data_IF_506424161562
#
_entry.id   IF_506424161562
#
_cell.length_a   1.000
_cell.length_b   1.000
_cell.length_c   1.000
_cell.angle_alpha   90.00
_cell.angle_beta   90.00
_cell.angle_gamma   90.00
#
_symmetry.space_group_name_H-M   'P 1'
#
loop_
_entity.id
_entity.type
_entity.pdbx_description
1 polymer ?
#
# COMPACT_ATOMS: atom_id res chain seq x y z
N UNK A 1 -33.44 56.46 -24.25
CA UNK A 1 -32.49 56.79 -23.21
C UNK A 1 -32.73 55.63 -21.57
N UNK A 2 -33.91 55.57 -21.25
CA UNK A 2 -34.24 55.16 -20.04
C UNK A 2 -34.53 53.88 -20.24
N UNK A 3 -35.00 52.81 -21.09
CA UNK A 3 -34.84 51.39 -21.27
C UNK A 3 -33.03 50.56 -21.32
N UNK A 4 -32.36 51.37 -21.51
CA UNK A 4 -31.07 50.50 -21.76
C UNK A 4 -30.64 50.62 -20.39
N UNK A 5 -30.86 51.27 -19.09
CA UNK A 5 -30.01 51.68 -18.35
C UNK A 5 -30.86 50.72 -17.12
N UNK A 6 -32.31 50.19 -17.46
CA UNK A 6 -32.81 49.35 -16.91
C UNK A 6 -32.31 47.39 -17.07
N UNK A 7 -32.35 47.61 -18.42
CA UNK A 7 -31.42 46.32 -18.72
C UNK A 7 -30.18 46.37 -18.15
N UNK A 8 -29.25 47.21 -17.87
CA UNK A 8 -27.62 47.26 -17.84
C UNK A 8 -27.40 47.01 -15.74
N UNK A 9 -28.57 48.01 -15.58
CA UNK A 9 -28.76 47.17 -13.49
C UNK A 9 -29.24 46.08 -13.54
N UNK A 10 -29.73 44.95 -14.32
CA UNK A 10 -30.66 43.66 -13.96
C UNK A 10 -29.69 42.90 -14.58
N UNK A 11 -28.88 43.28 -15.52
CA UNK A 11 -27.52 42.53 -15.64
C UNK A 11 -26.43 42.09 -14.55
N UNK A 12 -25.81 43.59 -14.37
CA UNK A 12 -25.42 43.82 -13.03
C UNK A 12 -25.41 43.28 -11.98
N UNK A 13 -26.93 43.24 -11.27
CA UNK A 13 -27.51 42.55 -10.07
C UNK A 13 -27.81 40.87 -10.45
N UNK A 14 -27.52 40.69 -11.56
CA UNK A 14 -27.77 38.93 -11.96
C UNK A 14 -26.50 38.25 -12.02
N UNK A 15 -25.24 39.39 -12.16
CA UNK A 15 -23.46 39.01 -12.20
C UNK A 15 -23.63 38.87 -10.51
N UNK A 16 -23.96 40.33 -9.64
CA UNK A 16 -23.64 40.08 -8.26
C UNK A 16 -24.05 39.03 -7.73
N UNK A 17 -25.54 38.69 -7.76
CA UNK A 17 -25.78 37.35 -7.28
C UNK A 17 -25.59 36.32 -7.53
N UNK A 18 -24.79 36.16 -8.42
CA UNK A 18 -23.88 34.72 -9.11
C UNK A 18 -22.70 34.86 -8.48
N UNK A 19 -22.26 35.54 -8.08
CA UNK A 19 -20.79 36.14 -7.15
C UNK A 19 -21.00 35.92 -5.78
N UNK A 20 -22.29 35.83 -5.39
CA UNK A 20 -22.57 35.76 -3.31
C UNK A 20 -23.40 34.29 -3.49
N UNK A 21 -23.35 33.53 -4.62
CA UNK A 21 -23.08 31.90 -4.70
C UNK A 21 -21.61 31.47 -4.18
N UNK A 22 -20.98 32.11 -3.06
CA UNK A 22 -19.71 31.82 -2.68
C UNK A 22 -19.61 30.99 -1.70
N UNK A 23 -18.87 29.62 -2.08
CA UNK A 23 -18.41 28.74 -0.81
C UNK A 23 -19.70 28.11 -0.06
N UNK A 24 -20.03 27.35 -0.83
CA UNK A 24 -20.79 26.00 -0.04
C UNK A 24 -19.25 25.56 0.64
N UNK A 25 -19.41 24.77 2.16
CA UNK A 25 -18.20 24.08 2.29
C UNK A 25 -18.00 22.87 1.60
N UNK A 26 -16.78 23.00 0.87
CA UNK A 26 -16.87 21.42 0.24
C UNK A 26 -16.93 20.59 1.39
N UNK A 27 -17.90 19.10 0.50
CA UNK A 27 -18.33 18.24 1.69
C UNK A 27 -17.11 17.46 2.13
N UNK A 28 -17.34 16.95 3.41
CA UNK A 28 -16.25 16.56 4.25
C UNK A 28 -15.86 15.43 3.44
N UNK A 29 -14.42 14.98 3.34
CA UNK A 29 -13.79 13.72 2.43
C UNK A 29 -14.12 12.66 2.99
N UNK A 30 -14.94 11.59 2.09
CA UNK A 30 -15.29 10.43 2.58
C UNK A 30 -14.51 9.39 2.09
N UNK A 31 -14.01 8.21 2.58
CA UNK A 31 -13.01 6.62 1.90
C UNK A 31 -14.21 6.38 0.83
N UNK A 32 -12.91 6.86 -0.28
CA UNK A 32 -13.96 5.97 -1.42
C UNK A 32 -13.80 4.49 -1.27
N UNK A 33 -15.28 3.79 -1.60
CA UNK A 33 -15.32 2.45 -2.16
C UNK A 33 -13.95 2.07 -2.70
N UNK A 34 -13.68 0.41 -3.06
CA UNK A 34 -12.29 -0.25 -3.78
C UNK A 34 -12.97 -0.34 -5.09
N UNK A 35 -13.89 0.40 -5.87
CA UNK A 35 -14.59 0.42 -6.99
C UNK A 35 -13.16 -0.79 -8.19
N UNK A 36 -12.24 -1.07 -8.12
CA UNK A 36 -11.46 -1.67 -8.78
C UNK A 36 -11.45 -3.11 -8.06
N UNK A 37 -11.11 -3.15 -6.64
CA UNK A 37 -11.85 -4.23 -6.23
C UNK A 37 -12.72 -5.11 -6.52
N UNK A 38 -14.15 -4.44 -6.50
CA UNK A 38 -15.57 -4.80 -6.52
C UNK A 38 -15.65 -5.26 -7.88
N UNK A 39 -14.88 -4.38 -8.63
CA UNK A 39 -14.90 -4.39 -10.69
C UNK A 39 -14.17 -6.03 -10.83
N UNK A 40 -13.09 -6.06 -9.75
CA UNK A 40 -12.41 -7.54 -10.06
C UNK A 40 -13.68 -8.33 -9.73
N UNK A 41 -14.18 -8.61 -8.60
CA UNK A 41 -14.81 -9.39 -7.48
C UNK A 41 -16.08 -10.03 -8.64
N UNK A 42 -16.56 -8.60 -9.30
CA UNK A 42 -17.49 -9.13 -10.40
C UNK A 42 -17.29 -9.82 -11.67
N UNK A 43 -16.29 -9.37 -11.74
CA UNK A 43 -15.53 -10.19 -13.18
C UNK A 43 -15.59 -11.54 -13.00
N UNK A 44 -14.93 -11.63 -11.94
CA UNK A 44 -14.51 -13.28 -11.22
C UNK A 44 -15.64 -14.49 -10.81
N UNK A 45 -16.54 -13.93 -10.48
CA UNK A 45 -17.49 -14.47 -9.83
C UNK A 45 -18.94 -14.32 -10.79
N UNK A 46 -19.25 -13.48 -11.25
CA UNK A 46 -20.49 -12.95 -12.13
C UNK A 46 -20.55 -13.09 -13.76
N UNK A 47 -21.71 -13.83 -14.44
CA UNK A 47 -21.70 -13.56 -15.59
C UNK A 47 -21.47 -12.50 -16.69
N UNK A 48 -20.96 -12.50 -17.48
CA UNK A 48 -20.61 -10.98 -18.08
C UNK A 48 -21.71 -9.80 -18.81
N UNK A 49 -21.42 -8.90 -17.70
CA UNK A 49 -22.61 -7.35 -17.62
C UNK A 49 -23.52 -7.71 -16.24
N UNK A 50 -23.27 -8.56 -15.81
CA UNK A 50 -23.81 -8.85 -14.67
C UNK A 50 -23.12 -7.62 -13.14
N UNK A 51 -23.42 -7.07 -12.65
CA UNK A 51 -23.14 -6.79 -11.38
C UNK A 51 -23.84 -7.28 -9.81
N UNK A 52 -22.68 -6.97 -8.90
CA UNK A 52 -23.47 -7.16 -7.29
C UNK A 52 -24.41 -6.29 -7.31
N UNK A 53 -25.60 -6.20 -6.40
CA UNK A 53 -26.33 -5.27 -5.68
C UNK A 53 -25.79 -4.20 -5.62
N UNK A 54 -26.83 -3.26 -5.40
CA UNK A 54 -26.70 -2.01 -4.84
C UNK A 54 -26.37 -1.78 -3.76
N UNK A 55 -27.09 -2.80 -2.96
CA UNK A 55 -27.22 -2.80 -1.73
C UNK A 55 -25.81 -3.03 -0.49
N UNK A 56 -24.91 -3.92 -1.37
CA UNK A 56 -24.04 -4.69 -0.69
C UNK A 56 -22.88 -3.13 -0.70
N UNK A 57 -22.86 -2.60 -2.07
CA UNK A 57 -21.98 -1.38 -1.64
C UNK A 57 -22.28 -0.34 -0.81
N UNK A 58 -23.55 -0.15 -0.46
CA UNK A 58 -24.15 0.32 0.85
C UNK A 58 -23.69 -0.21 2.64
N UNK A 59 -23.80 -1.50 2.16
CA UNK A 59 -23.40 -2.12 3.32
C UNK A 59 -22.15 -2.29 3.98
N UNK A 60 -20.98 -2.55 2.60
CA UNK A 60 -19.91 -2.72 3.52
C UNK A 60 -19.44 -0.98 3.25
N UNK A 61 -19.71 0.23 2.92
CA UNK A 61 -19.38 1.67 2.94
C UNK A 61 -19.78 1.83 4.38
N UNK A 62 -21.26 1.04 4.75
CA UNK A 62 -21.33 1.40 6.23
C UNK A 62 -20.46 0.40 7.44
N UNK A 63 -20.30 -0.64 6.89
CA UNK A 63 -19.61 -1.70 7.84
C UNK A 63 -18.10 -0.58 7.57
N UNK A 64 -17.56 -0.43 6.79
CA UNK A 64 -16.09 0.45 7.00
C UNK A 64 -16.26 1.84 8.15
N UNK A 65 -17.36 2.25 7.47
CA UNK A 65 -17.41 4.03 8.33
C UNK A 65 -17.38 3.06 9.92
N UNK A 66 -18.88 2.84 9.79
CA UNK A 66 -18.60 2.46 11.40
C UNK A 66 -16.87 1.84 12.45
N UNK A 67 -16.45 0.74 11.81
CA UNK A 67 -15.50 0.06 11.99
C UNK A 67 -13.98 1.35 12.10
N UNK A 68 -14.07 2.06 10.71
CA UNK A 68 -12.57 2.94 10.50
C UNK A 68 -12.76 4.55 10.69
N UNK A 69 -14.22 4.92 10.76
CA UNK A 69 -14.61 6.40 10.75
C UNK A 69 -14.16 6.94 9.32
N UNK A 70 -13.90 8.30 9.35
CA UNK A 70 -13.71 8.89 7.96
C UNK A 70 -12.41 9.48 7.62
N UNK A 71 -12.12 10.32 6.90
CA UNK A 71 -10.51 10.89 6.51
C UNK A 71 -10.64 12.16 7.63
N UNK A 72 -11.73 12.37 8.18
CA UNK A 72 -11.40 13.42 9.10
C UNK A 72 -11.83 13.35 10.25
N UNK A 73 -12.28 12.07 10.86
CA UNK A 73 -12.43 11.50 12.49
C UNK A 73 -12.03 10.18 11.87
N UNK A 74 -10.73 9.29 11.60
CA UNK A 74 -10.85 8.01 11.84
C UNK A 74 -10.83 7.34 13.05
N UNK A 75 -11.60 6.40 13.14
CA UNK A 75 -11.82 5.52 13.89
C UNK A 75 -10.83 4.20 13.61
N UNK A 76 -10.53 3.58 15.06
CA UNK A 76 -9.82 2.15 14.70
C UNK A 76 -10.53 0.91 15.94
N UNK A 77 -11.15 -0.16 15.33
CA UNK A 77 -11.67 -1.12 16.08
C UNK A 77 -11.54 -1.60 17.03
N UNK A 78 -11.32 -1.36 18.73
CA UNK A 78 -10.97 -2.41 19.62
C UNK A 78 -11.98 -3.00 20.30
N UNK A 79 -11.89 -3.77 20.54
CA UNK A 79 -12.49 -4.64 22.13
C UNK A 79 -12.63 -4.11 23.33
N UNK A 80 -13.39 -3.92 23.93
CA UNK A 80 -12.99 -3.22 25.50
C UNK A 80 -12.28 -4.47 26.67
N UNK A 81 -11.38 -4.05 26.77
CA UNK A 81 -10.31 -4.55 27.82
C UNK A 81 -8.81 -5.12 26.98
N UNK A 82 -8.99 -4.44 25.60
CA UNK A 82 -7.76 -4.62 25.07
C UNK A 82 -6.47 -3.51 24.47
N UNK A 83 -7.34 -2.18 24.89
CA UNK A 83 -7.02 -0.67 24.91
C UNK A 83 -5.37 -0.45 24.86
N UNK A 84 -5.11 -0.99 25.93
CA UNK A 84 -3.22 -0.82 26.18
C UNK A 84 -3.00 -1.73 24.88
N UNK A 85 -3.20 -2.64 24.47
CA UNK A 85 -2.22 -3.70 23.72
C UNK A 85 -2.80 -2.86 22.07
N UNK A 86 -3.79 -2.34 21.82
CA UNK A 86 -4.23 -1.57 20.82
C UNK A 86 -3.66 -0.11 20.82
N UNK A 87 -3.17 0.59 21.91
CA UNK A 87 -2.48 1.59 22.10
C UNK A 87 -0.89 1.36 21.48
N UNK A 88 -0.33 0.58 21.58
CA UNK A 88 0.67 0.18 21.45
C UNK A 88 1.05 -0.37 20.00
N UNK A 89 -0.13 -0.80 19.66
CA UNK A 89 -0.27 -1.32 17.89
C UNK A 89 -0.34 0.55 17.30
N UNK A 90 -1.45 1.36 17.61
CA UNK A 90 -1.84 2.53 16.69
C UNK A 90 -2.02 3.23 17.59
N UNK A 91 -1.83 4.20 17.79
CA UNK A 91 -1.96 5.22 18.69
C UNK A 91 -2.68 6.64 17.82
N UNK A 92 -3.69 6.35 18.86
CA UNK A 92 -5.50 7.68 18.08
C UNK A 92 -5.39 8.80 17.90
N UNK A 93 -4.44 9.57 19.05
CA UNK A 93 -4.10 11.17 18.97
C UNK A 93 -3.29 11.16 17.52
N UNK A 94 -2.41 10.08 17.17
CA UNK A 94 -1.43 10.13 15.80
C UNK A 94 -2.23 10.15 15.10
N UNK A 95 -3.31 9.13 14.52
CA UNK A 95 -4.14 9.28 13.50
C UNK A 95 -5.01 9.82 13.40
N UNK A 96 -5.41 11.16 14.58
CA UNK A 96 -6.29 12.31 13.98
C UNK A 96 -5.14 13.07 13.67
N UNK A 97 -3.93 13.28 14.61
CA UNK A 97 -3.21 14.52 13.92
C UNK A 97 -3.09 14.44 12.49
N UNK A 98 -2.86 12.84 12.00
CA UNK A 98 -2.46 12.79 10.90
C UNK A 98 -3.37 13.24 9.88
N UNK A 99 -4.26 12.38 10.26
CA UNK A 99 -5.79 12.66 9.29
C UNK A 99 -6.02 13.81 8.43
N UNK A 100 -7.09 14.49 9.24
CA UNK A 100 -7.62 15.56 9.03
C UNK A 100 -7.87 16.97 9.32
N UNK A 101 -8.53 18.13 9.90
CA UNK A 101 -8.65 19.38 10.10
C UNK A 101 -7.91 18.76 11.83
N UNK A 102 -6.79 19.00 12.44
CA UNK A 102 -6.36 18.79 13.72
C UNK A 102 -6.85 20.39 14.49
N UNK A 103 -6.33 21.31 13.76
CA UNK A 103 -5.93 22.40 13.99
C UNK A 103 -6.05 23.83 13.55
N UNK A 104 -6.61 25.13 14.50
CA UNK A 104 -6.48 26.07 13.36
C UNK A 104 -5.20 27.07 14.02
N UNK A 105 -5.22 27.99 12.74
CA UNK A 105 -3.71 28.43 12.88
C UNK A 105 -3.94 29.57 13.22
N UNK A 106 -2.92 30.74 13.60
CA UNK A 106 -2.94 31.90 14.58
C UNK A 106 -4.67 32.88 14.41
N UNK A 107 -5.13 32.41 12.79
CA UNK A 107 -6.04 33.38 11.76
C UNK A 107 -7.05 32.66 12.52
N UNK A 108 -7.07 31.39 13.03
CA UNK A 108 -8.77 30.47 13.09
C UNK A 108 -9.08 29.89 11.78
N UNK A 109 -8.58 29.72 11.26
CA UNK A 109 -7.90 28.85 9.55
C UNK A 109 -7.76 26.90 10.14
N UNK A 110 -8.70 26.31 9.62
CA UNK A 110 -8.43 25.10 9.74
C UNK A 110 -7.10 24.60 8.96
N UNK A 111 -5.89 24.03 9.82
CA UNK A 111 -4.87 23.47 9.06
C UNK A 111 -5.19 22.02 8.76
N UNK A 112 -4.98 21.47 7.13
CA UNK A 112 -5.03 19.88 7.08
C UNK A 112 -4.45 19.13 7.99
N UNK A 113 -4.29 18.43 8.16
CA UNK A 113 -3.50 17.19 9.10
C UNK A 113 -1.95 16.41 8.25
N UNK A 114 -1.34 16.11 8.56
CA UNK A 114 0.86 16.03 8.47
C UNK A 114 0.17 14.57 6.87
N UNK A 115 -1.06 13.94 6.88
CA UNK A 115 -0.65 13.05 5.69
C UNK A 115 -1.26 14.13 4.44
N UNK A 116 -2.39 14.63 4.81
CA UNK A 116 -2.88 15.44 3.52
C UNK A 116 -2.12 16.48 3.14
N UNK A 117 -1.55 17.21 3.41
CA UNK A 117 -0.26 18.44 3.41
C UNK A 117 0.55 17.75 2.62
N UNK A 118 1.26 16.40 3.14
CA UNK A 118 2.62 15.99 2.48
C UNK A 118 2.54 14.70 1.79
N UNK A 119 1.23 13.76 1.93
CA UNK A 119 1.10 12.61 1.06
C UNK A 119 -0.11 12.07 0.29
N UNK A 120 -1.50 13.14 0.59
CA UNK A 120 -2.74 12.47 0.31
C UNK A 120 -2.48 12.93 -1.70
N UNK A 121 -1.58 13.36 -1.80
CA UNK A 121 -1.49 14.56 -3.17
C UNK A 121 -1.19 13.56 -4.65
N UNK A 122 -0.29 12.35 -4.13
CA UNK A 122 0.65 11.16 -4.84
C UNK A 122 -0.34 10.24 -4.14
N UNK A 123 -0.51 9.95 -2.53
CA UNK A 123 -0.68 8.54 -2.19
C UNK A 123 -2.57 8.61 -2.04
N UNK A 124 -3.34 9.58 -2.70
CA UNK A 124 -4.96 9.40 -2.43
C UNK A 124 -5.11 9.80 -0.71
N UNK A 125 -6.53 9.84 -0.82
CA UNK A 125 -6.44 10.30 0.84
C UNK A 125 -7.46 8.57 1.44
N UNK A 126 -7.48 7.71 -0.02
CA UNK A 126 -7.49 6.41 0.71
C UNK A 126 -6.32 5.43 1.15
N UNK A 127 -5.22 6.33 0.65
CA UNK A 127 -4.04 5.40 0.65
C UNK A 127 -4.36 4.40 -0.57
N UNK A 128 -5.13 4.88 -1.71
CA UNK A 128 -5.18 3.94 -3.05
C UNK A 128 -4.24 4.11 -4.09
N UNK A 129 -3.20 5.21 -3.88
CA UNK A 129 -1.93 5.21 -4.67
C UNK A 129 -2.36 5.85 -6.03
N UNK A 130 -3.31 7.03 -5.93
CA UNK A 130 -4.15 7.18 -7.21
C UNK A 130 -4.62 8.68 -7.17
N UNK A 131 -3.41 9.27 -6.08
CA UNK A 131 -3.60 10.92 -5.72
C UNK A 131 -3.82 11.35 -7.07
N UNK A 132 -4.01 12.62 -7.08
CA UNK A 132 -4.15 13.64 -7.93
C UNK A 132 -2.75 13.80 -8.99
N UNK A 133 -1.94 13.58 -8.69
CA UNK A 133 -0.39 13.51 -8.85
C UNK A 133 0.18 11.81 -9.22
N UNK A 134 -0.53 10.94 -9.45
CA UNK A 134 0.02 9.74 -9.40
C UNK A 134 0.13 9.28 -10.86
N UNK A 135 -0.70 9.57 -11.47
CA UNK A 135 -0.61 9.11 -13.11
C UNK A 135 0.35 9.86 -13.90
N UNK A 136 0.99 10.72 -13.48
CA UNK A 136 2.34 11.22 -13.89
C UNK A 136 3.66 10.94 -13.27
N UNK A 137 3.34 10.08 -11.84
CA UNK A 137 4.51 9.52 -11.44
C UNK A 137 4.98 8.21 -12.09
N UNK A 138 6.24 7.91 -12.27
CA UNK A 138 6.78 6.77 -12.57
C UNK A 138 8.33 6.24 -11.68
N UNK A 139 7.70 5.19 -10.50
CA UNK A 139 6.64 4.40 -10.50
C UNK A 139 5.58 4.81 -9.77
N UNK A 140 4.66 4.55 -9.74
CA UNK A 140 3.15 4.72 -9.71
C UNK A 140 3.33 5.19 -7.95
N UNK A 141 2.92 5.67 -7.39
CA UNK A 141 2.42 5.79 -5.78
C UNK A 141 2.49 4.19 -5.14
N UNK A 142 3.24 4.22 -3.63
CA UNK A 142 2.10 2.88 -3.32
C UNK A 142 0.57 2.91 -2.88
N UNK A 143 -0.05 1.77 -3.01
CA UNK A 143 -1.40 1.29 -3.13
C UNK A 143 -1.33 0.87 -1.60
N UNK A 144 -1.34 1.34 -0.56
CA UNK A 144 -1.02 0.69 1.23
C UNK A 144 -2.56 -0.26 0.86
N UNK A 145 -3.46 -0.59 0.65
CA UNK A 145 -4.35 -1.07 0.32
C UNK A 145 -4.19 -2.49 0.12
N UNK A 146 -3.22 -2.55 -0.58
CA UNK A 146 -2.66 -3.95 -1.19
C UNK A 146 -1.58 -5.01 -0.02
N UNK A 147 -1.19 -3.92 1.71
CA UNK A 147 0.14 -4.42 2.17
C UNK A 147 1.05 -4.65 1.28
N UNK A 148 1.37 -4.06 0.49
CA UNK A 148 2.96 -4.39 -0.32
C UNK A 148 3.90 -3.75 -0.12
N UNK A 149 4.80 -4.08 0.33
CA UNK A 149 6.25 -3.24 0.86
C UNK A 149 7.47 -3.29 0.45
N UNK A 150 8.18 -2.63 -0.27
CA UNK A 150 9.45 -3.03 -1.55
C UNK A 150 10.56 -3.19 -0.66
N UNK A 151 10.42 -2.12 0.74
CA UNK A 151 12.00 -1.67 1.41
C UNK A 151 11.65 -1.83 2.91
N UNK A 152 11.58 -3.23 3.38
CA UNK A 152 11.21 -3.41 4.53
C UNK A 152 12.59 -4.83 4.98
N UNK A 153 12.64 -5.10 6.30
CA UNK A 153 13.27 -5.74 6.67
C UNK A 153 13.31 -7.13 7.02
N UNK A 154 11.50 -7.29 6.91
CA UNK A 154 11.06 -8.37 6.74
C UNK A 154 10.85 -9.44 5.64
N UNK A 155 10.75 -11.05 5.75
CA UNK A 155 10.51 -11.11 4.90
C UNK A 155 9.11 -10.80 3.66
N UNK A 156 9.07 -11.43 2.48
CA UNK A 156 8.35 -11.23 1.32
C UNK A 156 6.89 -12.23 2.44
N UNK A 157 5.67 -11.62 2.51
CA UNK A 157 4.16 -11.38 3.04
C UNK A 157 4.01 -11.23 4.01
N UNK A 158 5.57 -10.69 4.74
CA UNK A 158 5.34 -10.17 6.40
C UNK A 158 5.24 -8.62 6.02
N UNK A 159 4.55 -7.91 6.96
CA UNK A 159 4.73 -6.58 7.16
C UNK A 159 5.44 -5.82 7.68
N UNK A 160 6.13 -4.79 6.83
CA UNK A 160 7.11 -3.98 7.43
C UNK A 160 7.03 -3.35 9.27
N UNK A 161 7.86 -3.25 9.50
CA UNK A 161 8.43 -2.80 10.62
C UNK A 161 7.97 -1.40 10.98
N UNK A 162 7.41 -1.06 12.22
CA UNK A 162 7.39 0.93 12.68
C UNK A 162 8.69 1.43 11.97
N UNK A 163 9.97 0.42 12.07
CA UNK A 163 11.25 1.46 11.82
C UNK A 163 11.67 1.33 9.96
N UNK A 164 11.22 0.31 9.40
CA UNK A 164 10.62 0.03 8.00
C UNK A 164 10.49 1.22 7.28
N UNK A 165 8.74 1.88 8.07
CA UNK A 165 8.53 2.71 7.19
C UNK A 165 9.26 3.90 7.65
N UNK A 166 9.37 4.27 9.06
CA UNK A 166 9.96 5.21 9.43
C UNK A 166 11.31 5.87 8.42
N UNK A 167 11.89 4.68 8.28
CA UNK A 167 13.71 4.54 7.30
C UNK A 167 12.86 5.49 5.37
N UNK A 168 12.19 4.25 5.18
CA UNK A 168 11.15 5.41 3.95
C UNK A 168 10.74 6.58 4.15
N UNK A 169 9.92 7.28 5.23
CA UNK A 169 9.40 8.63 5.11
C UNK A 169 10.57 9.61 5.40
N UNK A 170 11.39 9.01 6.72
CA UNK A 170 12.69 9.79 6.63
C UNK A 170 14.20 10.29 5.20
N UNK A 171 14.34 8.95 4.54
CA UNK A 171 15.10 8.98 3.94
C UNK A 171 14.51 9.69 2.34
N UNK A 172 13.15 9.23 1.92
CA UNK A 172 12.41 9.04 0.55
C UNK A 172 12.72 7.86 -0.02
N UNK A 173 12.26 7.54 -1.31
CA UNK A 173 13.11 6.77 -2.00
C UNK A 173 13.74 7.18 -3.48
N UNK A 174 14.68 7.21 -3.46
CA UNK A 174 15.60 7.36 -4.41
C UNK A 174 15.99 7.46 -5.34
N UNK A 175 15.71 8.09 -6.39
CA UNK A 175 15.41 7.50 -7.95
C UNK A 175 13.64 7.37 -8.12
N UNK A 176 12.71 8.18 -7.28
CA UNK A 176 11.72 8.45 -7.40
C UNK A 176 10.95 9.43 -7.03
N UNK A 177 9.85 9.92 -6.94
CA UNK A 177 9.39 10.69 -6.36
C UNK A 177 8.96 10.82 -5.35
N UNK A 178 8.90 10.05 -4.58
CA UNK A 178 8.72 9.78 -2.93
C UNK A 178 10.02 10.50 -2.13
N UNK A 179 9.90 11.73 -1.94
CA UNK A 179 10.81 12.91 -1.37
C UNK A 179 11.26 12.25 0.28
N UNK A 180 12.56 13.05 0.59
CA UNK A 180 12.90 12.83 1.71
C UNK A 180 12.12 13.71 2.75
N UNK A 181 11.55 13.43 4.22
CA UNK A 181 10.55 14.01 4.75
C UNK A 181 11.16 14.26 6.26
N UNK A 182 12.84 14.04 6.24
CA UNK A 182 13.91 14.13 8.05
C UNK A 182 13.90 15.16 8.09
N UNK A 183 12.72 16.29 7.69
CA UNK A 183 12.89 17.81 8.37
C UNK A 183 11.54 17.53 9.14
N UNK A 184 10.60 16.95 8.92
CA UNK A 184 9.76 16.89 10.05
C UNK A 184 9.71 16.44 11.04
N UNK A 185 9.29 16.92 12.41
CA UNK A 185 10.12 16.25 14.02
C UNK A 185 9.09 14.61 14.31
N UNK A 186 9.94 14.24 14.98
CA UNK A 186 9.89 12.93 15.64
C UNK A 186 8.34 12.36 15.27
N UNK A 187 7.93 13.03 16.47
CA UNK A 187 6.77 12.82 16.13
C UNK A 187 5.71 12.91 15.37
N UNK A 188 5.63 13.92 14.19
CA UNK A 188 5.27 13.83 13.01
C UNK A 188 5.60 12.71 11.84
N UNK A 189 6.69 12.02 11.78
CA UNK A 189 7.47 11.09 11.55
C UNK A 189 6.30 9.78 12.20
N UNK A 190 6.26 9.77 13.32
CA UNK A 190 5.94 8.63 13.91
C UNK A 190 4.01 8.63 13.86
N UNK A 191 3.31 9.70 13.64
CA UNK A 191 2.11 9.81 13.10
C UNK A 191 1.69 9.51 11.82
N UNK A 192 2.64 9.67 11.07
CA UNK A 192 2.32 9.32 9.71
C UNK A 192 2.57 7.70 9.17
N UNK A 193 3.95 7.06 10.17
CA UNK A 193 3.83 5.64 10.22
C UNK A 193 2.28 4.94 10.77
N UNK A 194 1.99 5.53 11.84
CA UNK A 194 0.65 5.18 12.48
C UNK A 194 -0.25 5.02 11.18
N UNK A 195 -0.63 6.48 10.46
CA UNK A 195 -1.65 6.70 9.75
C UNK A 195 -1.24 5.75 8.44
N UNK A 196 -0.57 5.81 8.16
CA UNK A 196 -0.33 4.73 7.26
C UNK A 196 -0.51 3.08 7.36
N UNK A 197 -0.26 2.51 8.37
CA UNK A 197 -0.68 1.42 8.84
C UNK A 197 -1.88 1.00 9.10
N UNK A 198 -3.06 2.49 9.71
CA UNK A 198 -3.97 2.39 9.55
C UNK A 198 -4.78 2.13 8.24
N UNK A 199 -4.67 3.17 7.41
CA UNK A 199 -5.07 3.17 5.59
C UNK A 199 -5.02 1.82 5.30
N UNK A 200 -3.74 1.19 5.60
CA UNK A 200 -3.36 -0.26 5.12
C UNK A 200 -4.63 -1.64 5.69
N UNK A 201 -4.32 -1.26 6.79
CA UNK A 201 -5.04 -2.20 7.61
C UNK A 201 -6.81 -1.98 6.93
N UNK A 202 -7.06 -0.99 7.32
CA UNK A 202 -8.29 -0.52 6.57
C UNK A 202 -8.43 -1.36 5.22
N UNK A 203 -7.83 -0.77 4.42
CA UNK A 203 -7.40 -1.16 3.33
C UNK A 203 -7.97 -2.81 3.01
N UNK A 204 -7.22 -3.58 3.52
CA UNK A 204 -7.06 -5.17 3.39
C UNK A 204 -8.12 -5.50 4.00
N UNK A 205 -9.16 -4.79 5.23
CA UNK A 205 -10.91 -5.36 5.69
C UNK A 205 -11.34 -5.14 4.62
N UNK A 206 -11.54 -3.58 3.34
CA UNK A 206 -12.27 -3.65 2.92
C UNK A 206 -12.20 -4.52 1.43
N UNK A 207 -10.90 -4.83 1.48
CA UNK A 207 -10.95 -5.89 0.14
C UNK A 207 -10.82 -7.41 0.68
N UNK A 208 -11.03 -7.66 2.02
CA UNK A 208 -11.98 -8.81 2.20
C UNK A 208 -13.33 -8.79 2.55
N UNK A 209 -14.62 -8.05 2.86
CA UNK A 209 -15.30 -7.80 2.83
C UNK A 209 -15.78 -7.51 1.21
N UNK A 210 -15.13 -7.25 -0.03
CA UNK A 210 -15.45 -7.26 -1.06
C UNK A 210 -15.02 -8.69 -2.10
N UNK A 211 -14.75 -9.31 -1.46
CA UNK A 211 -14.15 -10.75 -1.84
C UNK A 211 -15.11 -12.05 -1.16
N UNK A 212 -15.52 -11.18 -0.13
CA UNK A 212 -16.96 -12.64 0.40
C UNK A 212 -18.28 -12.09 -0.36
N UNK A 213 -18.02 -11.18 -1.16
CA UNK A 213 -20.02 -10.83 -1.65
C UNK A 213 -19.97 -11.47 -2.86
N UNK A 214 -18.87 -12.69 -3.17
CA UNK A 214 -19.04 -13.48 -4.41
C UNK A 214 -19.15 -14.97 -3.41
N UNK A 215 -19.11 -15.00 -2.66
CA UNK A 215 -20.22 -16.03 -1.56
C UNK A 215 -21.83 -16.00 -1.55
N UNK A 216 -22.12 -14.73 -1.02
CA UNK A 216 -23.29 -14.38 -0.29
C UNK A 216 -24.38 -14.70 -1.75
N UNK A 217 -25.42 -16.05 -1.19
CA UNK A 217 -26.52 -16.17 -2.03
C UNK A 217 -28.00 -15.26 -1.84
N UNK A 218 -27.75 -13.85 -2.47
CA UNK A 218 -28.61 -12.68 -2.21
C UNK A 218 -29.19 -12.41 -0.57
N UNK A 219 -28.06 -12.89 0.45
CA UNK A 219 -27.93 -12.39 1.53
C UNK A 219 -27.35 -11.19 1.74
N UNK A 220 -27.90 -10.81 2.93
CA UNK A 220 -26.94 -9.24 3.27
C UNK A 220 -25.66 -9.48 4.20
N UNK A 221 -24.57 -8.95 3.66
CA UNK A 221 -23.41 -9.20 4.29
C UNK A 221 -23.36 -9.11 5.98
N UNK A 222 -24.10 -7.94 6.15
CA UNK A 222 -24.68 -7.76 7.89
C UNK A 222 -25.75 -6.68 7.86
N UNK A 223 -26.72 -7.25 8.41
CA UNK A 223 -28.07 -6.21 8.82
C UNK A 223 -27.51 -5.03 9.78
N UNK A 224 -27.29 -4.05 9.36
CA UNK A 224 -27.22 -2.98 10.54
C UNK A 224 -27.96 -2.18 10.74
N UNK A 225 -29.42 -3.23 11.14
CA UNK A 225 -30.56 -2.62 11.38
C UNK A 225 -30.42 -3.00 12.90
N UNK A 226 -29.34 -3.91 13.27
CA UNK A 226 -29.45 -4.42 14.63
C UNK A 226 -28.39 -3.70 15.15
N UNK A 227 -27.48 -2.37 14.54
CA UNK A 227 -26.56 -2.34 15.44
C UNK A 227 -27.08 -1.05 15.75
N UNK A 228 -27.03 -0.61 17.03
CA UNK A 228 -27.31 0.25 17.63
C UNK A 228 -26.33 1.56 17.57
N UNK A 229 -26.93 2.82 17.29
CA UNK A 229 -26.20 4.22 16.51
C UNK A 229 -25.06 3.78 15.39
N UNK A 230 -25.29 2.83 14.78
CA UNK A 230 -24.26 2.65 13.54
C UNK A 230 -22.64 2.04 14.22
N UNK A 231 -22.77 1.62 15.59
CA UNK A 231 -21.46 1.39 16.25
C UNK A 231 -21.25 0.02 16.44
N UNK A 232 -20.52 -0.85 15.56
CA UNK A 232 -20.37 -2.35 15.39
C UNK A 232 -19.30 -2.84 16.31
N UNK A 233 -18.42 -1.93 16.91
CA UNK A 233 -17.76 -2.29 18.17
C UNK A 233 -18.82 -2.54 19.62
N UNK A 234 -19.61 -1.51 19.72
CA UNK A 234 -20.37 -1.42 20.93
C UNK A 234 -21.24 -2.67 20.64
N UNK A 235 -21.71 -2.72 19.35
CA UNK A 235 -22.49 -4.09 19.17
C UNK A 235 -22.32 -5.32 19.93
N UNK A 236 -20.33 -5.58 18.97
CA UNK A 236 -20.21 -6.85 19.99
C UNK A 236 -20.28 -6.77 20.99
N UNK A 237 -19.54 -5.64 21.85
CA UNK A 237 -19.41 -5.75 23.06
C UNK A 237 -20.85 -5.91 24.22
N UNK A 238 -21.98 -5.65 23.70
CA UNK A 238 -22.71 -6.12 24.25
C UNK A 238 -23.33 -7.44 23.65
N UNK A 239 -23.00 -8.47 22.61
CA UNK A 239 -22.86 -9.66 22.73
C UNK A 239 -22.28 -10.90 23.63
N UNK A 240 -20.80 -10.07 24.12
CA UNK A 240 -19.47 -10.51 24.49
C UNK A 240 -20.48 -10.52 26.31
N UNK A 241 -21.05 -9.37 26.33
CA UNK A 241 -21.59 -9.44 27.87
C UNK A 241 -22.92 -10.01 28.43
N UNK A 242 -22.50 -11.08 29.16
CA UNK A 242 -23.56 -11.65 29.75
C UNK A 242 -24.84 -11.01 30.48
N UNK A 243 -25.05 -9.72 30.10
CA UNK A 243 -25.78 -9.32 30.91
C UNK A 243 -26.92 -8.59 30.66
N UNK A 244 -27.43 -9.10 29.45
CA UNK A 244 -28.80 -9.36 29.25
C UNK A 244 -29.63 -10.89 29.53
N UNK A 245 -29.88 -10.38 30.70
CA UNK A 245 -30.27 -11.52 31.61
C UNK A 245 -32.42 -11.82 31.01
N UNK A 246 -32.57 -10.71 30.50
CA UNK A 246 -33.71 -10.48 29.54
C UNK A 246 -34.26 -12.05 28.64
N UNK A 247 -34.75 -13.04 29.44
CA UNK A 247 -35.98 -13.99 29.07
C UNK A 247 -36.23 -14.07 27.27
N UNK A 248 -35.80 -13.59 26.34
CA UNK A 248 -36.48 -13.89 25.17
C UNK A 248 -35.06 -14.41 24.42
N UNK A 249 -35.04 -16.01 23.97
CA UNK A 249 -34.37 -16.08 23.61
C UNK A 249 -34.22 -15.69 21.95
N UNK A 250 -33.17 -15.12 21.48
CA UNK A 250 -32.41 -14.35 20.31
C UNK A 250 -33.51 -15.11 18.97
N UNK A 251 -34.21 -13.80 18.50
CA UNK A 251 -34.76 -14.44 17.24
C UNK A 251 -33.89 -15.11 15.85
N UNK A 252 -34.00 -16.17 14.61
CA UNK A 252 -33.42 -16.68 14.06
C UNK A 252 -32.21 -15.36 13.26
N UNK A 253 -32.86 -14.34 12.85
CA UNK A 253 -32.51 -12.81 12.37
C UNK A 253 -31.02 -12.29 13.20
N UNK A 254 -32.05 -12.43 14.84
CA UNK A 254 -30.46 -11.74 15.66
C UNK A 254 -29.24 -12.85 15.59
N UNK A 255 -29.65 -14.32 15.44
CA UNK A 255 -28.32 -15.06 15.83
C UNK A 255 -27.41 -15.17 14.59
N UNK A 256 -28.31 -14.86 12.88
CA UNK A 256 -27.82 -14.79 12.18
C UNK A 256 -26.60 -13.26 11.95
N UNK A 257 -27.06 -12.14 12.40
CA UNK A 257 -26.66 -10.99 12.63
C UNK A 257 -25.45 -11.43 13.73
N UNK A 258 -25.15 -11.98 14.77
CA UNK A 258 -24.35 -11.77 15.54
C UNK A 258 -23.27 -12.85 15.15
N UNK A 259 -23.60 -13.95 14.01
CA UNK A 259 -22.51 -14.66 13.08
C UNK A 259 -21.88 -14.14 12.35
N UNK A 260 -22.49 -13.37 11.60
CA UNK A 260 -22.03 -12.15 10.73
C UNK A 260 -21.09 -11.02 10.89
N UNK A 261 -21.43 -10.55 12.42
CA UNK A 261 -20.67 -9.60 12.76
C UNK A 261 -19.29 -10.42 13.67
N UNK A 262 -19.02 -11.17 14.28
CA UNK A 262 -18.35 -12.02 14.85
C UNK A 262 -17.33 -12.23 13.74
N UNK A 263 -17.98 -13.46 12.53
CA UNK A 263 -16.76 -13.21 11.50
C UNK A 263 -16.28 -12.41 10.74
N UNK A 264 -17.18 -10.90 10.69
CA UNK A 264 -16.18 -9.70 10.12
C UNK A 264 -15.31 -9.35 10.98
N UNK A 265 -15.42 -9.15 12.20
CA UNK A 265 -14.80 -8.55 13.64
C UNK A 265 -13.18 -9.35 13.77
N UNK A 266 -13.81 -10.91 13.88
CA UNK A 266 -12.56 -11.42 14.39
C UNK A 266 -11.89 -12.31 12.97
N UNK A 267 -12.61 -13.19 12.17
CA UNK A 267 -11.91 -13.65 10.85
C UNK A 267 -11.32 -12.41 9.54
N UNK A 268 -12.24 -11.21 9.65
CA UNK A 268 -11.64 -10.50 8.46
C UNK A 268 -10.99 -9.01 9.10
N UNK A 269 -11.26 -8.89 10.21
CA UNK A 269 -10.11 -7.84 11.01
C UNK A 269 -9.20 -8.20 11.61
N UNK A 270 -9.31 -9.13 12.97
CA UNK A 270 -8.44 -9.49 14.20
C UNK A 270 -7.57 -10.48 13.16
N UNK A 271 -7.98 -11.26 13.08
CA UNK A 271 -7.23 -13.03 12.41
C UNK A 271 -6.42 -12.74 11.00
N UNK A 272 -7.19 -11.31 10.31
CA UNK A 272 -6.54 -11.42 9.02
C UNK A 272 -5.47 -10.05 9.09
N UNK A 273 -6.00 -9.21 9.26
CA UNK A 273 -4.94 -7.66 8.56
C UNK A 273 -4.32 -7.42 10.25
N UNK A 274 -5.05 -7.18 10.91
CA UNK A 274 -4.62 -6.75 12.36
C UNK A 274 -3.81 -7.87 12.75
N UNK A 275 -3.48 -8.82 13.19
CA UNK A 275 -2.38 -10.47 13.50
C UNK A 275 -1.04 -10.13 12.40
N UNK A 276 -1.26 -9.42 11.20
CA UNK A 276 -0.45 -9.42 10.14
C UNK A 276 -0.02 -8.82 10.21
N UNK A 277 -0.19 -7.59 11.37
CA UNK A 277 0.92 -6.21 11.51
C UNK A 277 1.33 -6.14 13.32
N UNK A 278 0.44 -6.85 13.77
CA UNK A 278 0.64 -6.97 15.49
C UNK A 278 2.27 -7.33 15.85
N UNK A 279 2.85 -8.13 14.88
CA UNK A 279 4.24 -8.57 15.17
C UNK A 279 5.26 -8.62 14.17
N UNK A 280 5.05 -8.10 13.06
CA UNK A 280 6.42 -7.65 12.31
C UNK A 280 7.84 -7.67 12.83
N UNK A 281 8.16 -7.31 14.21
CA UNK A 281 9.19 -7.23 14.68
C UNK A 281 10.38 -8.81 14.86
N UNK A 282 9.32 -9.83 15.20
CA UNK A 282 9.83 -11.56 15.30
C UNK A 282 10.19 -11.87 13.79
N UNK A 283 9.47 -11.43 13.16
CA UNK A 283 10.29 -12.01 11.62
C UNK A 283 11.15 -10.89 10.76
N UNK A 284 11.70 -9.85 11.18
CA UNK A 284 13.12 -9.32 11.25
C UNK A 284 14.19 -10.47 10.73
N UNK A 285 15.07 -10.15 9.79
CA UNK A 285 15.45 -11.09 9.25
C UNK A 285 16.99 -10.21 9.57
N UNK A 286 17.91 -11.28 9.86
CA UNK A 286 18.84 -10.82 10.89
C UNK A 286 19.78 -10.54 9.63
N UNK A 287 20.84 -9.42 9.61
CA UNK A 287 21.75 -9.04 8.93
C UNK A 287 22.91 -9.28 9.68
N UNK A 288 23.86 -10.58 8.99
CA UNK A 288 25.48 -10.62 9.65
C UNK A 288 26.49 -9.41 9.72
N UNK A 289 27.24 -9.46 10.49
CA UNK A 289 28.26 -8.50 10.29
C UNK A 289 28.84 -7.59 8.95
N UNK A 290 29.34 -6.56 8.42
CA UNK A 290 29.23 -6.40 7.22
C UNK A 290 30.82 -6.71 7.10
N UNK A 291 31.23 -7.39 6.49
CA UNK A 291 32.74 -7.70 5.95
C UNK A 291 33.25 -6.05 5.68
N UNK A 292 34.61 -6.41 6.27
CA UNK A 292 35.63 -5.63 6.85
C UNK A 292 35.97 -4.83 5.11
N UNK A 293 36.30 -5.78 4.32
CA UNK A 293 36.13 -5.69 2.27
C UNK A 293 35.38 -4.98 1.99
N UNK A 294 34.03 -4.76 2.54
CA UNK A 294 33.11 -4.11 1.51
C UNK A 294 32.71 -2.56 2.54
N UNK A 295 33.28 -2.77 3.58
CA UNK A 295 33.45 -0.70 4.12
C UNK A 295 34.30 -0.30 3.80
N UNK A 296 35.39 -0.41 3.64
CA UNK A 296 36.43 0.52 3.27
C UNK A 296 36.86 1.33 1.64
N UNK A 297 36.19 0.30 0.61
CA UNK A 297 36.82 0.65 -0.54
C UNK A 297 35.96 0.90 -1.72
N UNK A 298 35.31 1.52 -2.66
CA UNK A 298 34.20 1.33 -3.95
C UNK A 298 35.35 0.89 -4.60
N UNK A 299 36.70 1.34 -4.92
CA UNK A 299 37.20 1.05 -6.09
C UNK A 299 38.50 0.19 -6.05
N UNK A 300 38.69 -0.74 -4.99
CA UNK A 300 39.26 -1.99 -4.78
C UNK A 300 38.91 -3.38 -5.19
N UNK A 301 38.95 -3.92 -6.69
CA UNK A 301 38.67 -5.06 -7.07
C UNK A 301 39.56 -6.15 -6.37
N UNK A 302 38.59 -6.84 -5.45
CA UNK A 302 39.26 -7.89 -5.04
C UNK A 302 38.64 -9.20 -4.95
N UNK A 303 38.93 -10.80 -4.55
CA UNK A 303 38.21 -11.78 -4.33
C UNK A 303 37.15 -12.00 -3.93
N UNK A 304 36.41 -10.62 -3.22
CA UNK A 304 35.24 -11.04 -2.93
C UNK A 304 34.10 -10.47 -3.86
N UNK A 305 34.92 -9.41 -4.74
CA UNK A 305 33.85 -8.99 -6.06
C UNK A 305 33.95 -9.88 -7.42
N UNK A 306 35.20 -10.66 -7.31
CA UNK A 306 34.80 -11.49 -8.76
C UNK A 306 34.14 -13.25 -8.05
N UNK A 307 34.10 -13.66 -6.81
CA UNK A 307 33.02 -14.55 -6.20
C UNK A 307 31.49 -14.02 -6.54
N UNK A 308 31.46 -12.93 -6.31
CA UNK A 308 30.12 -11.90 -6.84
C UNK A 308 29.92 -11.88 -7.73
N UNK A 309 30.55 -11.80 -9.26
CA UNK A 309 30.54 -11.44 -10.47
C UNK A 309 30.05 -12.98 -10.59
N UNK A 310 30.93 -13.95 -11.10
CA UNK A 310 30.67 -15.10 -10.69
C UNK A 310 29.04 -15.78 -10.17
N UNK A 311 28.56 -15.45 -9.24
CA UNK A 311 27.45 -15.84 -8.48
C UNK A 311 26.00 -15.07 -9.43
N UNK A 312 26.32 -13.27 -9.90
CA UNK A 312 25.25 -12.96 -10.10
C UNK A 312 25.48 -13.32 -11.62
N UNK A 313 25.92 -14.27 -12.10
CA UNK A 313 25.91 -14.70 -13.40
C UNK A 313 25.36 -16.26 -14.40
N UNK A 314 25.98 -17.01 -12.63
CA UNK A 314 25.88 -18.46 -12.28
C UNK A 314 24.75 -18.61 -11.12
N UNK A 315 25.03 -19.05 -10.50
CA UNK A 315 24.28 -19.93 -8.99
C UNK A 315 22.83 -18.90 -8.61
N UNK A 316 22.90 -17.49 -8.43
CA UNK A 316 22.46 -16.33 -8.15
C UNK A 316 21.25 -15.82 -9.63
N UNK A 317 21.98 -16.23 -10.63
CA UNK A 317 20.86 -15.74 -11.80
C UNK A 317 20.41 -14.30 -12.20
N UNK A 318 21.36 -13.64 -11.36
CA UNK A 318 20.70 -11.99 -11.57
C UNK A 318 20.93 -11.48 -12.83
N UNK A 319 21.99 -11.70 -13.78
CA UNK A 319 22.15 -11.41 -14.74
C UNK A 319 20.52 -11.68 -15.96
N UNK A 320 20.38 -12.72 -15.92
CA UNK A 320 19.01 -12.94 -16.62
C UNK A 320 17.72 -12.03 -16.46
N UNK A 321 17.61 -11.21 -15.31
CA UNK A 321 16.46 -10.15 -15.27
C UNK A 321 17.38 -8.79 -15.45
N UNK A 322 18.59 -8.52 -14.69
CA UNK A 322 19.30 -7.49 -14.50
C UNK A 322 20.09 -7.58 -16.03
N UNK A 323 20.47 -8.04 -16.52
CA UNK A 323 21.28 -8.25 -18.23
C UNK A 323 22.61 -8.37 -17.83
N UNK A 324 23.29 -8.73 -19.14
CA UNK A 324 25.03 -9.15 -19.20
C UNK A 324 25.51 -8.10 -18.55
N UNK A 325 24.72 -6.88 -18.92
CA UNK A 325 25.34 -5.66 -18.34
C UNK A 325 25.59 -5.14 -16.92
N UNK A 326 24.60 -5.72 -16.48
CA UNK A 326 23.30 -5.10 -15.16
C UNK A 326 23.04 -3.93 -15.51
N UNK A 327 23.09 -3.41 -16.73
CA UNK A 327 21.89 -2.18 -16.90
C UNK A 327 20.45 -2.29 -16.71
N UNK A 328 19.81 -3.29 -16.15
CA UNK A 328 18.59 -3.80 -16.34
C UNK A 328 17.82 -3.72 -17.68
N UNK A 329 18.64 -4.61 -18.46
CA UNK A 329 18.05 -4.72 -20.05
C UNK A 329 18.22 -6.73 -20.13
N UNK A 330 18.04 -6.93 -19.30
CA UNK A 330 17.75 -8.54 -19.34
C UNK A 330 16.50 -8.71 -19.50
N UNK A 331 15.94 -10.18 -19.61
CA UNK A 331 14.70 -10.42 -20.46
C UNK A 331 13.48 -10.81 -19.41
N UNK A 332 12.89 -9.39 -18.89
CA UNK A 332 11.69 -9.59 -18.27
C UNK A 332 10.92 -8.51 -18.54
N UNK A 333 9.06 -9.19 -19.52
CA UNK A 333 8.61 -8.51 -19.61
C UNK A 333 7.32 -8.71 -18.24
N UNK A 334 7.52 -8.11 -17.58
CA UNK A 334 6.30 -7.53 -16.31
C UNK A 334 5.99 -6.82 -15.99
N UNK A 335 4.83 -6.76 -14.82
CA UNK A 335 4.02 -5.05 -14.87
C UNK A 335 4.59 -4.95 -13.23
N UNK A 336 4.38 -4.12 -12.82
CA UNK A 336 4.05 -3.42 -11.63
C UNK A 336 3.06 -4.63 -11.03
N UNK A 337 2.92 -4.29 -9.70
CA UNK A 337 1.99 -4.58 -8.46
C UNK A 337 0.34 -4.04 -8.84
N UNK A 338 0.82 -2.58 -9.09
CA UNK A 338 -0.46 -2.22 -9.36
C UNK A 338 -1.39 -2.86 -10.07
N UNK A 339 -0.90 -2.90 -11.52
CA UNK A 339 -0.76 -3.43 -12.89
C UNK A 339 -1.45 -5.06 -12.19
N UNK A 340 -0.73 -5.90 -11.94
CA UNK A 340 -1.07 -7.46 -11.66
C UNK A 340 -2.17 -7.31 -10.87
N UNK A 341 -2.46 -6.75 -9.82
CA UNK A 341 -3.73 -7.05 -8.61
C UNK A 341 -4.80 -7.07 -9.52
N UNK A 342 -4.81 -6.51 -10.45
CA UNK A 342 -6.52 -6.68 -10.96
C UNK A 342 -6.31 -7.85 -12.72
N UNK A 343 -5.05 -7.35 -13.09
CA UNK A 343 -4.97 -7.89 -14.08
C UNK A 343 -4.94 -10.01 -14.15
N UNK A 344 -4.26 -10.54 -13.44
CA UNK A 344 -3.37 -11.80 -12.86
C UNK A 344 -4.45 -12.65 -12.23
N UNK A 345 -5.58 -11.84 -11.81
CA UNK A 345 -6.74 -12.27 -10.94
C UNK A 345 -8.05 -12.65 -11.62
N UNK A 346 -8.10 -12.33 -12.72
CA UNK A 346 -9.10 -12.37 -14.00
C UNK A 346 -8.85 -12.26 -15.61
N UNK A 347 -7.16 -12.40 -15.73
CA UNK A 347 -6.96 -12.72 -17.04
C UNK A 347 -6.94 -11.86 -18.42
N UNK A 348 -7.49 -10.23 -17.60
CA UNK A 348 -6.88 -9.30 -18.12
C UNK A 348 -5.84 -8.69 -19.02
N UNK A 349 -5.38 -9.20 -20.31
CA UNK A 349 -4.40 -8.61 -20.97
C UNK A 349 -4.34 -7.04 -20.74
N UNK A 350 -2.97 -6.87 -20.64
CA UNK A 350 -2.64 -5.23 -20.23
C UNK A 350 -1.63 -4.58 -21.04
N UNK A 351 -1.64 -5.61 -22.23
CA UNK A 351 -1.49 -4.90 -24.04
C UNK A 351 -2.82 -4.08 -24.58
N UNK A 352 -4.08 -4.76 -24.01
CA UNK A 352 -5.35 -4.64 -25.00
C UNK A 352 -5.75 -3.49 -23.65
N UNK A 353 -6.02 -2.89 -24.52
CA UNK A 353 -6.79 -1.37 -23.68
C UNK A 353 -8.56 -1.55 -24.10
N UNK A 354 -9.07 -2.89 -24.76
CA UNK A 354 -10.31 -2.85 -24.95
C UNK A 354 -11.20 -4.19 -23.26
N UNK A 355 -9.66 -4.37 -23.48
CA UNK A 355 -10.16 -5.38 -21.99
C UNK A 355 -9.62 -4.97 -20.70
N UNK A 356 -9.27 -3.55 -20.35
CA UNK A 356 -9.51 -2.96 -18.82
C UNK A 356 -9.90 -2.06 -19.05
N UNK A 357 -10.60 -1.35 -19.68
CA UNK A 357 -11.37 -0.04 -20.18
C UNK A 357 -11.89 0.19 -19.11
N UNK A 358 -12.76 -0.53 -18.62
CA UNK A 358 -13.67 -0.74 -17.08
C UNK A 358 -12.80 -0.14 -16.48
N UNK A 359 -11.83 -1.12 -15.77
CA UNK A 359 -11.08 -0.89 -14.66
C UNK A 359 -10.50 0.58 -14.78
N UNK A 360 -10.24 1.19 -15.81
CA UNK A 360 -10.18 2.78 -16.27
C UNK A 360 -11.03 3.44 -15.48
N UNK A 361 -12.10 3.09 -15.91
CA UNK A 361 -13.66 3.78 -15.20
C UNK A 361 -13.31 3.81 -14.16
N UNK A 362 -12.96 2.72 -13.34
CA UNK A 362 -13.32 2.49 -11.84
C UNK A 362 -12.12 3.06 -11.39
N UNK A 363 -10.85 3.59 -11.60
CA UNK A 363 -9.98 4.47 -10.86
C UNK A 363 -8.73 3.63 -10.79
N UNK A 364 -8.68 2.94 -11.81
CA UNK A 364 -7.64 1.73 -12.26
C UNK A 364 -6.25 2.82 -12.88
N UNK A 365 -5.13 2.83 -12.28
CA UNK A 365 -4.23 2.96 -13.53
C UNK A 365 -4.03 2.55 -14.24
N UNK A 366 -3.29 3.34 -15.35
CA UNK A 366 -2.92 2.69 -16.79
C UNK A 366 -1.79 1.20 -16.37
N UNK A 367 -1.82 0.13 -16.84
CA UNK A 367 -1.04 -0.94 -16.88
C UNK A 367 0.82 -0.04 -16.98
N UNK A 368 1.57 -0.76 -16.58
CA UNK A 368 2.98 -0.26 -16.47
C UNK A 368 3.70 -1.23 -16.40
N UNK A 369 4.54 -1.61 -17.26
CA UNK A 369 5.85 -2.58 -17.28
C UNK A 369 6.92 -2.69 -16.13
N UNK A 370 7.50 -2.39 -15.64
CA UNK A 370 8.56 -2.52 -14.44
C UNK A 370 10.08 -3.26 -15.29
N UNK A 371 10.98 -2.49 -14.91
CA UNK A 371 12.29 -3.04 -15.50
C UNK A 371 13.18 -3.43 -14.31
N UNK A 372 13.90 -4.28 -14.12
CA UNK A 372 15.08 -4.13 -13.31
C UNK A 372 15.85 -3.12 -13.02
N UNK A 373 16.50 -3.17 -12.20
CA UNK A 373 17.16 -2.00 -11.66
C UNK A 373 18.57 -1.83 -12.88
N UNK A 374 18.87 -0.57 -13.11
CA UNK A 374 20.23 -0.19 -13.56
C UNK A 374 21.52 -0.56 -12.51
N UNK A 375 21.73 -1.59 -12.41
CA UNK A 375 23.09 -1.40 -10.99
C UNK A 375 24.43 -0.93 -11.00
N UNK A 376 24.32 -0.07 -12.48
CA UNK A 376 25.50 0.83 -12.83
C UNK A 376 25.68 2.34 -12.19
N UNK A 377 24.20 2.51 -11.93
CA UNK A 377 23.83 3.74 -11.50
C UNK A 377 24.05 3.55 -9.69
N UNK A 378 24.52 4.38 -8.95
CA UNK A 378 24.80 4.13 -7.54
C UNK A 378 23.85 4.72 -6.96
N UNK A 379 22.70 4.38 -7.49
CA UNK A 379 21.05 5.19 -6.67
C UNK A 379 20.59 3.39 -6.78
N UNK A 380 20.08 3.38 -5.45
CA UNK A 380 19.46 2.36 -4.88
C UNK A 380 18.23 2.79 -4.16
N UNK A 381 16.73 2.09 -4.62
CA UNK A 381 15.83 2.84 -4.21
C UNK A 381 15.61 2.51 -2.32
N UNK A 382 16.23 1.39 -2.32
CA UNK A 382 16.04 1.05 -0.93
C UNK A 382 16.87 1.33 -0.19
N UNK A 383 18.18 2.03 -0.36
CA UNK A 383 19.09 2.66 0.41
C UNK A 383 20.50 1.81 -0.18
N UNK A 384 21.31 2.51 -0.31
CA UNK A 384 22.89 2.16 -0.39
C UNK A 384 23.47 1.59 0.49
N UNK A 385 23.17 1.19 1.45
CA UNK A 385 24.70 0.76 2.68
C UNK A 385 24.29 -0.99 2.26
N UNK A 386 25.52 -0.98 2.59
CA UNK A 386 25.82 -2.81 2.53
C UNK A 386 24.48 -3.52 3.12
N UNK A 387 23.71 -3.44 4.21
CA UNK A 387 23.01 -4.20 4.95
C UNK A 387 21.39 -3.94 4.37
N UNK A 388 21.11 -2.43 2.95
CA UNK A 388 20.37 -2.64 2.54
C UNK A 388 20.09 -3.30 1.65
N UNK A 389 21.11 -3.77 0.90
CA UNK A 389 21.69 -4.46 -0.45
C UNK A 389 21.17 -6.11 -0.09
N UNK A 390 21.94 -6.51 1.44
CA UNK A 390 21.59 -7.57 2.02
C UNK A 390 20.77 -8.07 1.80
N UNK A 391 19.68 -7.46 2.57
CA UNK A 391 18.24 -7.86 2.56
C UNK A 391 17.21 -7.48 1.54
N UNK A 392 17.92 -6.92 0.28
CA UNK A 392 17.41 -6.88 -0.67
C UNK A 392 17.62 -8.27 -1.71
N UNK A 393 18.55 -8.54 -1.41
CA UNK A 393 19.26 -9.91 -2.24
C UNK A 393 18.59 -11.30 -1.26
N UNK A 394 18.39 -10.99 0.10
CA UNK A 394 17.92 -11.65 1.14
C UNK A 394 16.48 -12.64 0.95
N UNK A 395 16.00 -11.17 0.91
CA UNK A 395 14.36 -11.57 1.13
C UNK A 395 13.67 -10.93 -0.31
N UNK A 396 14.89 -10.80 -1.15
CA UNK A 396 14.16 -10.23 -2.38
C UNK A 396 12.96 -8.89 -2.33
N UNK A 397 12.13 -8.47 -3.06
CA UNK A 397 11.93 -7.48 -3.17
C UNK A 397 9.88 -7.27 -3.97
N UNK A 398 9.15 -7.50 -2.52
CA UNK A 398 7.51 -7.53 -2.12
C UNK A 398 6.75 -7.22 -3.72
N UNK A 399 6.10 -7.46 -4.33
CA UNK A 399 5.03 -6.77 -5.53
C UNK A 399 5.78 -6.50 -6.51
N UNK A 400 7.12 -7.17 -6.91
CA UNK A 400 8.19 -7.30 -8.22
C UNK A 400 9.09 -8.50 -8.36
N UNK A 401 9.41 -9.08 -9.40
CA UNK A 401 9.81 -10.38 -9.39
C UNK A 401 11.34 -10.63 -9.35
N UNK A 402 11.51 -9.51 -8.44
CA UNK A 402 12.94 -10.32 -7.92
C UNK A 402 12.60 -11.14 -6.63
N UNK A 403 13.33 -12.42 -6.50
CA UNK A 403 13.03 -13.27 -5.77
C UNK A 403 13.60 -13.28 -4.57
N UNK A 404 13.34 -14.02 -3.50
CA UNK A 404 14.13 -13.95 -2.29
C UNK A 404 15.50 -14.98 -2.74
N UNK A 405 16.61 -14.82 -2.38
CA UNK A 405 17.82 -15.37 -2.30
C UNK A 405 18.26 -16.60 -1.35
N UNK A 406 16.83 -17.14 -1.05
CA UNK A 406 16.96 -18.02 0.09
C UNK A 406 17.84 -18.78 -0.14
N UNK A 407 17.90 -19.74 -1.37
CA UNK A 407 18.99 -20.39 -1.44
C UNK A 407 20.78 -20.04 -1.34
N UNK A 408 20.98 -18.81 -1.14
CA UNK A 408 22.89 -18.23 -1.53
C UNK A 408 22.72 -17.83 0.01
N UNK A 409 24.00 -18.81 0.37
CA UNK A 409 24.35 -18.51 1.73
C UNK A 409 24.97 -16.55 2.31
N UNK A 410 24.61 -16.43 3.03
CA UNK A 410 25.65 -15.08 3.70
C UNK A 410 26.48 -14.50 3.35
N UNK A 411 27.72 -15.58 3.12
CA UNK A 411 28.73 -14.79 2.44
C UNK A 411 28.58 -14.52 0.73
N UNK A 412 27.93 -15.64 0.04
CA UNK A 412 27.21 -15.18 -0.85
C UNK A 412 26.86 -14.43 -1.45
N UNK A 413 25.61 -13.95 -0.41
CA UNK A 413 25.15 -12.50 -0.82
C UNK A 413 26.27 -11.51 -0.25
N UNK A 414 26.90 -11.68 0.57
CA UNK A 414 28.06 -10.39 0.73
C UNK A 414 28.92 -10.22 -0.60
N UNK A 415 29.07 -11.47 -0.83
CA UNK A 415 29.75 -10.93 -2.57
C UNK A 415 29.62 -10.92 -3.16
N UNK A 416 27.73 -10.74 -3.65
CA UNK A 416 26.81 -10.32 -4.37
C UNK A 416 26.86 -8.68 -4.11
N UNK A 417 26.48 -8.62 -2.65
CA UNK A 417 26.71 -6.85 -2.65
C UNK A 417 27.98 -6.27 -2.66
N UNK A 418 29.09 -6.87 -2.21
CA UNK A 418 30.53 -6.47 -3.08
C UNK A 418 30.62 -6.04 -4.40
N UNK A 419 29.64 -7.09 -5.46
CA UNK A 419 29.94 -6.56 -6.67
C UNK A 419 28.95 -5.69 -7.15
N UNK A 420 27.96 -5.60 -6.49
CA UNK A 420 26.46 -4.52 -6.70
C UNK A 420 27.07 -3.10 -6.50
N UNK A 421 28.10 -3.45 -5.64
CA UNK A 421 28.39 -2.19 -5.19
C UNK A 421 29.70 -1.42 -6.03
N UNK A 422 30.24 -2.43 -6.69
CA UNK A 422 31.76 -2.21 -7.34
C UNK A 422 31.00 -1.64 -8.87
N UNK A 423 29.88 -2.24 -9.33
CA UNK A 423 29.03 -2.19 -10.95
C UNK A 423 29.37 -0.83 -10.86
N UNK A 424 28.80 0.38 -10.20
CA UNK A 424 29.19 1.74 -11.07
C UNK A 424 30.71 2.34 -11.41
N UNK A 425 31.90 1.72 -10.37
CA UNK A 425 33.21 1.95 -11.46
C UNK A 425 33.46 0.66 -11.74
N UNK A 426 33.17 -0.09 -12.69
CA UNK A 426 33.83 -1.07 -12.90
C UNK A 426 34.14 -0.65 -14.67
N UNK A 427 35.07 -0.28 -15.52
CA UNK A 427 35.61 0.48 -16.25
C UNK A 427 34.80 -0.39 -17.64
N UNK A 428 34.51 0.45 -18.67
CA UNK A 428 34.53 0.16 -19.90
C UNK A 428 35.37 -0.91 -20.48
N UNK A 429 35.36 -1.61 -21.16
CA UNK A 429 36.63 -2.90 -21.33
C UNK A 429 36.48 -4.24 -20.99
N UNK A 430 36.42 -4.27 -19.01
CA UNK A 430 36.06 -4.85 -18.38
C UNK A 430 35.43 -6.35 -18.55
N UNK A 431 34.77 -5.71 -19.31
CA UNK A 431 32.87 -6.41 -19.20
C UNK A 431 32.94 -7.77 -20.29
N UNK A 432 34.10 -8.49 -20.59
CA UNK A 432 34.16 -9.66 -20.90
C UNK A 432 34.00 -10.58 -20.46
N UNK A 433 32.16 -11.48 -20.83
CA UNK A 433 31.85 -12.59 -19.73
C UNK A 433 32.77 -13.35 -20.33
N UNK A 434 32.92 -14.14 -19.35
CA UNK A 434 33.64 -16.08 -19.01
C UNK A 434 32.74 -16.34 -19.81
N UNK A 435 32.40 -16.50 -21.04
CA UNK A 435 31.19 -17.62 -21.38
C UNK A 435 31.83 -18.82 -20.70
N UNK A 436 31.38 -19.63 -19.71
CA UNK A 436 31.19 -20.69 -19.75
C UNK A 436 30.74 -21.65 -20.73
N UNK A 437 31.43 -22.24 -20.96
CA UNK A 437 31.66 -23.03 -22.08
C UNK A 437 30.56 -24.10 -21.69
N UNK A 438 29.19 -23.94 -22.04
CA UNK A 438 28.00 -25.31 -22.21
C UNK A 438 28.79 -26.33 -22.96
N UNK A 439 29.86 -27.15 -23.03
CA UNK A 439 30.31 -28.41 -23.48
C UNK A 439 29.96 -29.30 -22.61
N UNK A 440 28.21 -29.26 -22.15
CA UNK A 440 28.42 -30.48 -21.47
C UNK A 440 27.03 -30.79 -21.02
N UNK A 441 25.93 -30.49 -22.01
CA UNK A 441 24.79 -31.23 -21.84
C UNK A 441 24.26 -31.72 -23.90
N UNK A 442 25.28 -32.76 -23.85
CA UNK A 442 25.04 -33.34 -25.46
C UNK A 442 25.63 -34.70 -24.93
N UNK A 443 24.51 -35.42 -24.30
CA UNK A 443 24.70 -36.95 -24.35
C UNK A 443 23.38 -37.56 -23.45
#
# INVERSE_FOLDING_TARGET
MAKLHKFSLLLLVSLFANAICGCEKSPAPTFRLNEVELLKQEKASLPEGEHFADSYRQEIDNIMLSLFGTPDDPKFPFLEGEEDEAHEFINFDDLKWAAGRVHSDRDGRPISGIYREHCAHCHGITGDGAGATAAFLNPYPRDFRLSKYKFKSTPLRRSPTDHDLELVLRNGIPGTAMPSFRTLPDDEIQALVNYVKYLTIRGQTERLLLAELSSLDDEALLDMSYVPDGDLVAALVKLDSDEDEDEDEPDENQEMFEEQLDYILNDLFYEGPLTRWSEPEDSVTEVPEVPASIAVSHSDHGDLVDKGRELFFAKGNCAQCHGSTAMGDGETANYDDWTKDWTNSIGVDPTDKSTYRDFLAAGALKPRAIRPRNLRLPVYRGGGKPQNLYLRIKNGIEGTPMPSGGTLSDDEIWALVAYVKWLPYEKAGQQKPKLVNNKAIAR
#
